data_IF_411303054375
#
_entry.id   IF_411303054375
#
_cell.length_a   1.000
_cell.length_b   1.000
_cell.length_c   1.000
_cell.angle_alpha   90.00
_cell.angle_beta   90.00
_cell.angle_gamma   90.00
#
_symmetry.space_group_name_H-M   'P 1'
#
loop_
_entity.id
_entity.type
_entity.pdbx_description
1 polymer ?
#
# COMPACT_ATOMS: atom_id res chain seq x y z
N UNK A 1 -8.98 -1.77 -1.73
CA UNK A 1 -8.75 -0.49 -1.68
C UNK A 1 -7.35 0.20 -1.29
N UNK A 2 -7.26 1.04 -1.22
CA UNK A 2 -5.79 1.55 -1.42
C UNK A 2 -5.83 2.97 -0.58
N UNK A 3 -4.79 3.32 -0.24
CA UNK A 3 -4.54 4.96 0.51
C UNK A 3 -3.27 5.18 -0.52
N UNK A 4 -3.57 6.80 -0.59
CA UNK A 4 -2.38 7.68 -0.85
C UNK A 4 -1.14 7.36 -0.45
N UNK A 5 0.13 7.14 -0.91
CA UNK A 5 1.27 7.35 -0.01
C UNK A 5 1.34 8.24 0.86
N UNK A 6 0.73 9.47 0.91
CA UNK A 6 0.79 10.29 1.49
C UNK A 6 -0.25 10.77 2.37
N UNK A 7 -1.11 9.71 2.60
CA UNK A 7 -2.15 9.59 3.50
C UNK A 7 -3.04 10.88 3.32
N UNK A 8 -3.46 11.13 2.19
CA UNK A 8 -4.63 12.40 1.82
C UNK A 8 -5.41 11.66 0.71
N UNK A 9 -5.46 10.71 0.49
CA UNK A 9 -6.42 9.92 -0.47
C UNK A 9 -7.23 8.58 0.02
N UNK A 10 -7.93 7.76 -0.18
CA UNK A 10 -8.26 6.51 -0.43
C UNK A 10 -9.28 6.27 -1.73
N UNK A 11 -8.72 5.15 -2.26
CA UNK A 11 -9.20 4.81 -3.41
C UNK A 11 -9.94 3.28 -3.16
N UNK A 12 -11.00 3.70 -3.88
CA UNK A 12 -12.16 2.28 -3.35
C UNK A 12 -12.06 1.56 -4.90
N UNK A 13 -12.26 0.32 -5.00
CA UNK A 13 -13.00 -0.19 -6.60
C UNK A 13 -13.73 -1.66 -6.21
N UNK A 14 -14.75 -1.32 -6.07
CA UNK A 14 -16.17 -2.67 -6.18
C UNK A 14 -15.82 -3.51 -7.05
N UNK A 15 -16.01 -4.77 -7.48
CA UNK A 15 -16.37 -5.41 -8.13
C UNK A 15 -18.06 -6.30 -7.96
N UNK A 16 -18.63 -6.55 -8.99
CA UNK A 16 -19.55 -7.20 -9.24
C UNK A 16 -20.97 -6.89 -8.22
N UNK A 17 -20.38 -5.87 -7.03
CA UNK A 17 -22.04 -5.62 -6.25
C UNK A 17 -22.75 -4.27 -7.35
N UNK A 18 -21.43 -3.48 -7.25
CA UNK A 18 -21.26 -1.90 -7.92
C UNK A 18 -20.90 -1.24 -8.87
N UNK A 19 -19.73 -2.00 -9.26
CA UNK A 19 -19.28 -2.16 -9.54
C UNK A 19 -18.59 -0.49 -9.94
N UNK A 20 -18.09 -0.46 -9.02
CA UNK A 20 -18.30 1.02 -8.45
C UNK A 20 -16.68 1.33 -8.42
N UNK A 21 -15.95 2.73 -8.34
CA UNK A 21 -14.73 3.08 -8.18
C UNK A 21 -15.27 4.58 -7.61
N UNK A 22 -14.72 4.81 -6.79
CA UNK A 22 -14.77 6.13 -5.41
C UNK A 22 -13.46 6.10 -4.78
N UNK A 23 -13.14 7.83 -4.99
CA UNK A 23 -11.87 8.79 -4.05
C UNK A 23 -12.35 9.43 -3.21
N UNK A 24 -11.85 9.20 -1.97
CA UNK A 24 -12.27 10.13 -0.88
C UNK A 24 -10.69 10.68 -0.06
N UNK A 25 -11.27 11.67 -0.06
CA UNK A 25 -10.32 12.99 1.02
C UNK A 25 -9.87 11.43 2.43
N UNK A 26 -8.64 12.08 3.00
CA UNK A 26 -8.46 10.84 4.32
C UNK A 26 -7.08 12.21 4.89
N UNK A 27 -7.26 11.51 6.04
CA UNK A 27 -6.38 12.54 7.02
C UNK A 27 -5.82 11.43 7.81
N UNK A 28 -4.71 10.95 7.36
CA UNK A 28 -3.73 10.25 8.34
C UNK A 28 -3.60 10.37 9.45
N UNK A 29 -3.19 11.90 10.16
CA UNK A 29 -3.30 11.88 11.49
C UNK A 29 -4.21 12.08 12.28
N UNK A 30 -5.16 12.30 11.96
CA UNK A 30 -6.68 12.02 12.85
C UNK A 30 -7.72 10.53 12.48
N UNK A 31 -7.52 10.31 11.19
CA UNK A 31 -7.78 8.89 10.27
C UNK A 31 -9.58 9.10 9.53
N UNK A 32 -9.54 10.21 9.93
CA UNK A 32 -10.59 10.72 9.18
C UNK A 32 -11.06 10.80 7.38
N UNK A 33 -12.38 10.61 7.21
CA UNK A 33 -12.71 10.48 6.06
C UNK A 33 -13.89 11.96 5.38
N UNK A 34 -13.28 12.82 4.96
CA UNK A 34 -14.49 14.06 4.83
C UNK A 34 -15.21 14.20 3.51
N UNK A 35 -14.59 13.48 2.54
CA UNK A 35 -15.15 14.20 1.13
C UNK A 35 -15.12 13.00 0.36
N UNK A 36 -16.07 12.20 0.09
CA UNK A 36 -16.26 11.09 -1.68
C UNK A 36 -15.97 12.44 -2.66
N UNK A 37 -15.04 12.94 -3.21
CA UNK A 37 -14.81 13.44 -4.70
C UNK A 37 -15.08 13.24 -5.85
N UNK A 38 -14.45 11.81 -6.00
CA UNK A 38 -15.13 11.24 -6.96
C UNK A 38 -16.45 9.69 -6.95
N UNK A 39 -16.97 9.27 -7.48
CA UNK A 39 -17.81 8.24 -7.78
C UNK A 39 -17.99 8.01 -9.21
N UNK A 40 -17.49 6.94 -9.83
CA UNK A 40 -17.99 5.95 -10.71
C UNK A 40 -18.27 5.06 -11.18
N UNK A 41 -19.87 4.45 -11.35
CA UNK A 41 -20.63 3.24 -11.79
C UNK A 41 -20.30 2.83 -13.09
N UNK A 42 -18.96 1.75 -13.93
CA UNK A 42 -18.82 1.12 -14.83
C UNK A 42 -19.99 0.03 -14.76
N UNK A 43 -20.84 0.40 -16.06
CA UNK A 43 -21.58 -0.59 -16.51
C UNK A 43 -20.44 -1.82 -17.58
N UNK A 44 -21.39 -3.12 -17.14
CA UNK A 44 -20.78 -4.15 -17.85
C UNK A 44 -22.03 -4.91 -18.41
N UNK A 45 -21.79 -6.09 -19.33
CA UNK A 45 -23.11 -7.12 -19.71
C UNK A 45 -23.53 -7.55 -18.56
N UNK A 46 -24.37 -7.72 -18.26
CA UNK A 46 -25.36 -8.43 -17.31
C UNK A 46 -24.88 -9.99 -17.48
N UNK A 47 -23.97 -10.62 -16.71
CA UNK A 47 -23.22 -12.23 -16.42
C UNK A 47 -22.09 -11.83 -17.05
N UNK A 48 -21.57 -10.94 -17.50
CA UNK A 48 -19.99 -11.05 -18.09
C UNK A 48 -18.92 -11.76 -16.98
N UNK A 49 -19.33 -11.37 -15.78
CA UNK A 49 -18.27 -11.29 -14.73
C UNK A 49 -17.00 -10.43 -15.11
N UNK A 50 -17.20 -9.08 -15.19
CA UNK A 50 -16.22 -8.12 -15.79
C UNK A 50 -16.39 -7.23 -14.80
N UNK A 51 -15.48 -6.76 -14.07
CA UNK A 51 -15.68 -5.46 -13.24
C UNK A 51 -14.26 -4.77 -12.91
N UNK A 52 -14.03 -3.60 -12.08
CA UNK A 52 -13.15 -3.10 -11.55
C UNK A 52 -12.23 -4.19 -10.75
N UNK A 53 -11.21 -3.78 -10.16
CA UNK A 53 -10.93 -5.09 -9.62
C UNK A 53 -9.69 -4.51 -8.52
N UNK A 54 -8.30 -4.67 -8.79
CA UNK A 54 -7.60 -4.01 -8.35
C UNK A 54 -7.25 -2.43 -8.34
N UNK A 55 -6.38 -1.81 -7.59
CA UNK A 55 -6.41 -0.33 -7.53
C UNK A 55 -4.91 0.15 -6.74
N UNK A 56 -4.70 1.11 -7.26
CA UNK A 56 -3.37 1.89 -6.70
C UNK A 56 -2.93 2.70 -7.27
N UNK A 57 -2.87 4.12 -6.24
CA UNK A 57 -2.31 5.14 -6.48
C UNK A 57 -0.74 5.52 -7.12
N UNK A 58 -0.43 6.04 -7.94
CA UNK A 58 1.28 6.45 -8.22
C UNK A 58 2.16 6.72 -7.27
N UNK A 59 3.61 6.71 -7.22
CA UNK A 59 4.37 6.77 -5.94
C UNK A 59 4.35 8.57 -5.66
N UNK A 60 4.10 9.14 -6.39
CA UNK A 60 3.53 10.82 -6.21
C UNK A 60 2.10 11.18 -5.72
N UNK A 61 1.79 10.43 -6.17
CA UNK A 61 -0.47 10.13 -5.49
C UNK A 61 -0.63 11.42 -6.97
N UNK A 62 -0.24 11.50 -7.83
CA UNK A 62 -0.97 12.39 -8.58
C UNK A 62 -1.72 11.33 -9.47
N UNK A 63 -1.57 10.03 -9.75
CA UNK A 63 -2.07 9.05 -10.68
C UNK A 63 -3.13 8.08 -9.86
N UNK A 64 -3.90 7.66 -10.29
CA UNK A 64 -4.85 6.46 -10.24
C UNK A 64 -5.24 5.22 -11.02
N UNK A 65 -4.36 4.40 -10.41
CA UNK A 65 -4.73 3.20 -11.27
C UNK A 65 -6.23 2.61 -10.71
N UNK A 66 -5.97 1.69 -11.96
CA UNK A 66 -7.15 0.78 -11.91
C UNK A 66 -7.25 -0.46 -12.62
N UNK A 67 -7.23 -1.67 -12.50
CA UNK A 67 -7.74 -2.91 -13.44
C UNK A 67 -9.33 -3.23 -13.80
N UNK A 68 -9.78 -3.60 -14.86
CA UNK A 68 -10.86 -4.41 -15.25
C UNK A 68 -10.51 -5.46 -14.84
N UNK A 69 -11.32 -6.59 -14.52
CA UNK A 69 -10.88 -7.86 -14.29
C UNK A 69 -12.44 -8.56 -15.41
N UNK A 70 -11.22 -9.33 -16.36
CA UNK A 70 -12.41 -9.53 -17.12
C UNK A 70 -11.39 -11.32 -18.16
N UNK A 71 -12.69 -12.08 -17.94
CA UNK A 71 -11.97 -13.46 -18.59
C UNK A 71 -12.67 -13.62 -19.79
N UNK A 72 -13.48 -13.32 -20.30
CA UNK A 72 -14.55 -12.63 -21.48
C UNK A 72 -13.80 -11.57 -22.46
N UNK A 73 -12.47 -11.24 -22.68
CA UNK A 73 -11.71 -10.74 -23.54
C UNK A 73 -11.74 -8.84 -23.39
N UNK A 74 -12.66 -8.98 -22.16
CA UNK A 74 -12.39 -6.86 -21.99
C UNK A 74 -11.88 -6.21 -20.54
N UNK A 75 -10.59 -6.99 -20.89
CA UNK A 75 -9.77 -6.60 -19.81
C UNK A 75 -8.65 -5.46 -19.52
N UNK A 76 -8.68 -4.90 -18.74
CA UNK A 76 -8.02 -3.07 -18.87
C UNK A 76 -6.80 -2.71 -17.73
N UNK A 77 -6.63 -2.06 -17.81
CA UNK A 77 -5.94 -1.01 -16.98
C UNK A 77 -6.45 0.34 -17.55
N UNK A 78 -6.24 0.91 -16.67
CA UNK A 78 -7.07 2.41 -16.27
C UNK A 78 -6.32 3.26 -15.86
N UNK A 79 -5.92 4.75 -16.15
CA UNK A 79 -5.45 5.71 -15.66
C UNK A 79 -6.55 6.88 -15.05
N UNK A 80 -6.21 7.34 -14.06
CA UNK A 80 -6.89 9.20 -13.74
C UNK A 80 -6.27 9.88 -13.08
N UNK A 81 -6.23 10.72 -13.47
CA UNK A 81 -5.67 12.17 -13.21
C UNK A 81 -6.37 12.41 -11.62
N UNK A 82 -5.35 12.71 -10.69
CA UNK A 82 -5.96 12.97 -9.29
C UNK A 82 -5.62 14.28 -8.75
N UNK A 83 -4.78 15.27 -9.60
CA UNK A 83 -4.18 16.23 -9.08
C UNK A 83 -5.25 17.05 -8.39
N UNK A 84 -6.19 17.57 -9.33
CA UNK A 84 -7.43 18.15 -9.55
C UNK A 84 -8.76 17.26 -8.91
N UNK A 85 -8.82 17.20 -7.57
CA UNK A 85 -9.95 16.22 -7.14
C UNK A 85 -11.32 17.57 -7.50
N UNK A 86 -11.68 16.61 -8.10
CA UNK A 86 -13.28 16.92 -8.49
C UNK A 86 -13.39 16.50 -9.59
N UNK A 87 -14.82 15.84 -9.73
CA UNK A 87 -15.75 14.77 -9.79
C UNK A 87 -15.25 14.87 -11.80
N UNK A 88 -15.44 16.01 -12.37
CA UNK A 88 -15.99 16.30 -13.70
C UNK A 88 -14.02 16.47 -14.24
N UNK A 89 -12.76 16.68 -13.42
CA UNK A 89 -11.63 16.85 -14.04
C UNK A 89 -11.18 15.13 -13.82
N UNK A 90 -11.21 14.44 -12.64
CA UNK A 90 -11.16 12.89 -12.34
C UNK A 90 -11.62 12.69 -13.75
N UNK A 91 -13.14 12.42 -14.13
CA UNK A 91 -14.04 11.92 -14.98
C UNK A 91 -13.13 11.98 -16.37
N UNK A 92 -12.83 13.29 -16.60
CA UNK A 92 -12.51 13.74 -18.03
C UNK A 92 -10.84 13.42 -18.09
N UNK A 93 -10.25 13.01 -16.74
CA UNK A 93 -8.50 12.55 -17.54
C UNK A 93 -8.35 11.39 -17.71
N UNK A 94 -9.47 10.05 -17.53
CA UNK A 94 -9.32 8.85 -17.50
C UNK A 94 -9.07 8.21 -19.24
N UNK A 95 -8.30 7.68 -19.11
CA UNK A 95 -6.77 6.44 -19.84
C UNK A 95 -7.30 4.94 -19.60
N UNK A 96 -7.29 4.65 -21.13
CA UNK A 96 -7.24 3.35 -21.05
C UNK A 96 -5.62 3.03 -21.70
N UNK A 97 -4.84 2.51 -20.68
CA UNK A 97 -3.39 2.28 -20.58
C UNK A 97 -3.02 1.45 -21.33
N UNK A 98 -3.73 0.06 -21.03
CA UNK A 98 -3.77 -1.15 -21.82
C UNK A 98 -4.94 -2.20 -22.05
N UNK A 99 -5.61 -2.39 -22.44
CA UNK A 99 -6.63 -3.23 -23.24
C UNK A 99 -5.79 -4.51 -23.69
N UNK A 100 -6.97 -5.70 -23.35
CA UNK A 100 -6.64 -7.00 -23.87
C UNK A 100 -7.61 -7.95 -23.81
N UNK A 101 -7.74 -8.65 -25.39
CA UNK A 101 -8.75 -9.43 -25.02
C UNK A 101 -8.20 -11.28 -24.51
N UNK A 102 -7.22 -11.50 -24.20
CA UNK A 102 -6.23 -12.76 -24.14
C UNK A 102 -5.67 -12.89 -22.50
N UNK A 103 -5.55 -11.59 -22.14
CA UNK A 103 -5.45 -11.39 -20.58
C UNK A 103 -6.12 -11.10 -19.35
N UNK A 104 -5.69 -11.34 -18.20
CA UNK A 104 -6.98 -11.08 -17.06
C UNK A 104 -6.27 -10.45 -16.26
N UNK A 105 -5.98 -8.96 -16.47
CA UNK A 105 -5.46 -7.93 -15.54
C UNK A 105 -6.08 -7.74 -14.17
N UNK A 106 -5.51 -8.26 -12.95
CA UNK A 106 -6.04 -8.10 -11.35
C UNK A 106 -5.65 -7.37 -10.71
N UNK A 107 -4.63 -7.71 -9.67
CA UNK A 107 -4.23 -6.78 -8.64
C UNK A 107 -3.10 -5.99 -8.98
N UNK A 108 -2.79 -4.24 -8.54
CA UNK A 108 -2.01 -3.49 -9.25
C UNK A 108 -1.14 -3.12 -7.87
N UNK A 109 -0.03 -2.93 -7.72
CA UNK A 109 0.67 -2.80 -6.37
C UNK A 109 2.31 -2.09 -7.06
N UNK A 110 2.41 -1.22 -6.22
CA UNK A 110 3.68 -0.67 -6.28
C UNK A 110 4.66 -1.00 -5.41
N UNK A 111 5.88 -1.07 -6.07
CA UNK A 111 7.09 -1.56 -5.73
C UNK A 111 8.00 -0.86 -4.62
N UNK A 112 8.89 -1.05 -4.30
CA UNK A 112 9.97 0.02 -3.94
C UNK A 112 10.84 0.27 -4.73
N UNK A 113 10.56 0.26 -6.05
CA UNK A 113 11.58 0.57 -7.05
C UNK A 113 10.89 1.83 -8.13
N UNK A 114 9.94 2.23 -7.44
CA UNK A 114 9.12 3.41 -8.11
C UNK A 114 8.19 2.74 -9.51
N UNK A 115 8.43 1.22 -9.45
CA UNK A 115 7.46 0.90 -10.59
C UNK A 115 6.13 0.12 -9.91
N UNK A 116 5.39 0.02 -11.00
CA UNK A 116 3.65 -0.54 -10.57
C UNK A 116 3.91 -1.92 -11.35
N UNK A 117 3.07 -2.57 -10.45
CA UNK A 117 3.24 -4.36 -10.69
C UNK A 117 2.07 -4.80 -10.64
N UNK A 118 1.24 -5.31 -12.24
CA UNK A 118 0.18 -5.58 -12.61
C UNK A 118 0.18 -7.29 -12.31
N UNK A 119 -0.79 -8.43 -11.84
CA UNK A 119 -1.20 -9.67 -11.86
C UNK A 119 -1.86 -9.99 -13.51
N UNK A 120 -1.70 -10.79 -13.85
CA UNK A 120 -2.49 -11.29 -14.93
C UNK A 120 -2.71 -12.68 -14.36
N UNK A 121 -3.88 -13.03 -14.55
CA UNK A 121 -4.48 -14.16 -13.78
C UNK A 121 -4.12 -15.62 -14.56
N UNK A 122 -3.87 -16.07 -14.30
CA UNK A 122 -3.55 -17.58 -14.77
C UNK A 122 -2.21 -17.93 -15.79
N UNK A 123 -0.96 -16.17 -15.73
CA UNK A 123 -0.51 -16.48 -16.67
C UNK A 123 1.02 -17.12 -15.82
N UNK A 124 1.80 -17.37 -16.30
CA UNK A 124 3.45 -17.26 -15.70
C UNK A 124 4.41 -16.02 -15.41
N UNK A 125 3.98 -14.65 -15.65
CA UNK A 125 4.49 -13.59 -15.87
C UNK A 125 3.74 -12.39 -15.24
N UNK A 126 4.13 -11.70 -14.47
CA UNK A 126 3.17 -10.09 -14.64
C UNK A 126 3.88 -9.35 -15.24
N UNK A 127 3.16 -8.46 -15.56
CA UNK A 127 2.91 -6.93 -16.57
C UNK A 127 3.77 -5.79 -15.49
N UNK A 128 4.50 -4.87 -15.94
CA UNK A 128 4.81 -3.96 -15.36
C UNK A 128 4.69 -2.48 -15.55
N UNK A 129 4.03 -1.49 -15.21
CA UNK A 129 4.32 0.20 -15.45
C UNK A 129 5.36 0.53 -15.16
N UNK A 130 5.95 0.99 -16.02
CA UNK A 130 7.86 1.42 -15.64
C UNK A 130 7.74 2.87 -15.16
N UNK A 131 6.92 4.10 -15.16
CA UNK A 131 6.86 5.32 -14.94
C UNK A 131 5.31 5.51 -14.71
N UNK A 132 5.01 5.00 -13.20
CA UNK A 132 3.30 5.13 -12.84
C UNK A 132 3.10 6.59 -12.39
N UNK A 133 4.35 7.99 -12.59
CA UNK A 133 3.50 9.17 -12.78
C UNK A 133 3.58 9.71 -13.67
N UNK A 134 4.11 9.08 -14.35
CA UNK A 134 3.79 9.59 -16.21
C UNK A 134 2.17 9.29 -16.61
N UNK A 135 1.96 10.52 -17.63
CA UNK A 135 0.31 10.70 -17.54
C UNK A 135 0.31 9.87 -19.31
N UNK A 136 -0.57 9.41 -18.88
CA UNK A 136 -1.10 8.01 -20.39
C UNK A 136 -0.27 6.99 -20.69
N UNK A 137 0.23 6.62 -22.08
CA UNK A 137 1.26 6.04 -22.91
C UNK A 137 2.48 6.31 -22.55
N UNK A 138 2.77 7.54 -21.94
CA UNK A 138 4.24 7.49 -21.27
C UNK A 138 4.54 7.11 -20.19
N UNK A 139 3.90 6.33 -19.71
CA UNK A 139 3.88 5.94 -18.43
C UNK A 139 4.58 4.35 -18.73
N UNK A 140 4.76 4.04 -19.74
CA UNK A 140 5.55 2.81 -20.42
C UNK A 140 5.23 1.40 -19.81
N UNK A 141 3.77 1.08 -19.83
CA UNK A 141 3.63 -0.63 -19.82
C UNK A 141 4.38 -1.35 -21.00
N UNK A 142 4.75 -2.54 -20.08
CA UNK A 142 5.25 -3.31 -20.68
C UNK A 142 4.60 -4.77 -20.16
N UNK A 143 4.01 -5.58 -21.14
CA UNK A 143 3.73 -7.16 -21.09
C UNK A 143 4.33 -7.72 -20.77
N UNK A 144 4.44 -8.90 -20.45
CA UNK A 144 5.09 -9.98 -19.41
C UNK A 144 6.58 -9.51 -19.18
N UNK A 145 6.75 -8.60 -18.36
CA UNK A 145 7.89 -7.99 -18.45
C UNK A 145 8.61 -8.92 -16.72
N UNK A 146 8.25 -9.96 -16.31
CA UNK A 146 8.61 -10.47 -15.33
C UNK A 146 8.19 -11.67 -15.21
N UNK A 147 9.11 -12.64 -15.82
CA UNK A 147 8.83 -14.33 -15.71
C UNK A 147 8.80 -14.54 -13.69
N UNK A 148 7.97 -15.59 -13.44
CA UNK A 148 7.37 -16.08 -12.14
C UNK A 148 7.35 -17.77 -12.35
N UNK A 149 7.59 -18.23 -13.27
CA UNK A 149 7.16 -19.94 -13.53
C UNK A 149 8.58 -20.33 -12.48
N UNK A 150 8.10 -21.65 -11.83
CA UNK A 150 7.17 -22.56 -12.28
C UNK A 150 5.78 -22.24 -11.89
N UNK A 151 5.44 -20.88 -11.02
CA UNK A 151 4.24 -20.12 -10.23
C UNK A 151 3.55 -19.63 -11.42
N UNK A 152 2.15 -19.34 -10.68
CA UNK A 152 1.36 -18.78 -11.91
C UNK A 152 0.49 -17.34 -10.91
N UNK A 153 0.62 -16.71 -11.76
CA UNK A 153 0.17 -15.01 -11.11
C UNK A 153 -1.61 -15.53 -10.93
N UNK A 154 -1.86 -15.02 -9.80
CA UNK A 154 -3.51 -15.28 -8.86
C UNK A 154 -3.50 -13.76 -9.54
N UNK A 155 -5.24 -13.94 -8.66
CA UNK A 155 -5.85 -12.53 -8.45
C UNK A 155 -5.25 -11.41 -7.68
N UNK A 156 -4.16 -12.05 -6.67
CA UNK A 156 -3.30 -10.86 -6.08
C UNK A 156 -1.69 -10.75 -6.32
N UNK A 157 -1.57 -9.50 -5.71
CA UNK A 157 -0.28 -9.90 -5.17
C UNK A 157 -0.02 -9.35 -3.67
N UNK A 158 1.00 -9.39 -3.17
CA UNK A 158 1.77 -9.48 -2.07
C UNK A 158 1.08 -7.88 -1.30
N UNK A 159 0.08 -8.02 0.08
CA UNK A 159 0.01 -6.55 0.59
C UNK A 159 0.47 -5.88 1.04
N UNK A 160 1.60 -4.66 0.36
CA UNK A 160 1.91 -3.41 1.28
C UNK A 160 1.32 -2.48 1.17
N UNK A 161 1.63 -1.74 2.53
CA UNK A 161 1.51 -0.65 2.79
C UNK A 161 2.29 0.61 2.06
N UNK A 162 1.01 1.59 1.08
CA UNK A 162 2.05 2.32 0.20
C UNK A 162 3.20 3.24 0.83
N UNK A 163 2.72 3.64 2.00
CA UNK A 163 3.29 4.67 2.84
C UNK A 163 4.84 3.85 3.30
N UNK A 164 5.03 2.70 3.26
CA UNK A 164 6.00 2.29 3.46
C UNK A 164 6.84 2.04 2.35
N UNK A 165 6.59 2.40 0.41
CA UNK A 165 7.26 2.61 0.02
C UNK A 165 7.64 3.76 -0.70
N UNK A 166 7.55 5.12 0.21
CA UNK A 166 7.34 6.33 -0.35
C UNK A 166 9.10 6.78 0.85
N UNK A 167 10.15 6.99 0.39
CA UNK A 167 11.46 7.54 0.69
C UNK A 167 11.44 8.31 1.69
N UNK A 168 10.46 8.81 1.76
CA UNK A 168 10.34 9.59 3.28
C UNK A 168 10.82 9.40 3.98
N UNK A 169 11.93 10.09 4.96
CA UNK A 169 12.46 9.53 5.77
C UNK A 169 11.42 9.44 7.21
N UNK A 170 11.18 8.68 7.41
CA UNK A 170 10.03 8.18 8.49
C UNK A 170 10.33 9.23 9.73
N UNK A 171 9.20 9.65 10.33
CA UNK A 171 9.77 10.69 10.92
C UNK A 171 10.33 10.35 12.27
N UNK A 172 11.36 10.77 12.22
CA UNK A 172 12.87 10.58 13.57
C UNK A 172 11.85 10.30 14.71
N UNK A 173 11.95 9.47 15.19
CA UNK A 173 11.04 8.59 16.29
C UNK A 173 12.47 9.47 17.42
N UNK A 174 11.83 10.46 17.62
CA UNK A 174 13.16 11.09 18.65
C UNK A 174 12.13 10.37 20.20
N UNK A 175 12.39 9.54 20.90
CA UNK A 175 12.33 9.55 22.72
C UNK A 175 12.21 11.00 23.03
N UNK A 176 10.87 11.03 23.69
CA UNK A 176 11.16 12.04 24.78
C UNK A 176 12.25 12.11 25.35
N UNK A 177 12.66 13.45 25.72
CA UNK A 177 14.14 14.02 26.31
C UNK A 177 13.76 13.85 27.87
N UNK A 178 13.23 12.74 28.37
CA UNK A 178 12.51 12.29 29.59
C UNK A 178 13.03 10.35 29.53
N UNK A 179 13.97 9.92 29.72
CA UNK A 179 14.60 8.72 30.32
C UNK A 179 14.37 7.91 30.69
N UNK A 180 12.85 7.33 30.84
CA UNK A 180 12.86 6.32 31.63
C UNK A 180 11.60 5.39 30.76
N UNK A 181 12.07 4.41 29.82
CA UNK A 181 11.35 3.26 30.19
C UNK A 181 11.14 1.97 30.76
N UNK A 182 9.80 1.98 31.01
CA UNK A 182 10.10 0.77 32.02
C UNK A 182 9.14 -1.00 31.79
N UNK A 183 10.19 -1.84 32.22
CA UNK A 183 9.52 -3.27 31.80
C UNK A 183 8.33 -3.29 31.82
N UNK A 184 7.52 -3.56 30.78
CA UNK A 184 6.58 -4.23 30.48
C UNK A 184 5.66 -2.77 29.33
N UNK A 185 6.30 -1.85 29.04
CA UNK A 185 6.13 -0.81 28.33
C UNK A 185 5.97 -1.15 27.12
N UNK A 186 4.67 -0.82 26.07
CA UNK A 186 4.75 -1.09 24.73
C UNK A 186 4.86 -0.04 24.12
N UNK A 187 6.27 -0.59 23.40
CA UNK A 187 7.12 1.14 22.47
C UNK A 187 6.41 0.18 21.11
N UNK A 188 5.84 1.81 20.00
CA UNK A 188 5.63 1.19 18.68
C UNK A 188 6.73 1.89 18.03
N UNK A 189 7.40 1.09 17.63
CA UNK A 189 8.76 1.35 16.94
C UNK A 189 8.76 1.07 15.18
N UNK A 190 8.03 2.29 14.38
CA UNK A 190 7.86 2.14 12.98
C UNK A 190 9.34 1.88 12.45
N UNK A 191 9.46 0.87 11.28
CA UNK A 191 10.82 0.39 11.36
C UNK A 191 11.97 0.94 10.24
N UNK A 192 12.93 1.90 11.14
CA UNK A 192 13.35 2.58 9.89
C UNK A 192 15.71 2.08 10.34
N UNK A 193 15.32 1.36 9.10
CA UNK A 193 17.35 1.04 9.10
C UNK A 193 18.32 0.90 9.43
N UNK A 194 18.19 0.56 11.26
CA UNK A 194 18.57 0.33 12.27
C UNK A 194 18.10 -1.14 12.88
N UNK A 195 18.83 -2.17 11.91
CA UNK A 195 18.26 -3.73 12.78
C UNK A 195 19.35 -3.91 14.14
N UNK A 196 18.98 -2.90 15.13
CA UNK A 196 19.57 -2.83 16.36
C UNK A 196 19.57 -1.24 17.22
N UNK A 197 18.94 -1.69 18.20
CA UNK A 197 18.81 -0.43 19.27
C UNK A 197 19.01 -0.97 20.65
N UNK A 198 20.04 0.25 21.14
CA UNK A 198 20.07 -0.35 22.64
C UNK A 198 18.98 0.43 23.46
N UNK A 199 18.84 -0.24 24.43
CA UNK A 199 17.90 0.22 25.85
C UNK A 199 19.05 0.10 27.28
N UNK A 200 18.90 1.43 27.78
CA UNK A 200 19.74 1.62 28.81
C UNK A 200 18.70 1.25 29.81
N UNK A 201 19.16 1.05 30.97
CA UNK A 201 21.08 0.34 30.89
C UNK A 201 20.65 -1.26 30.81
N UNK A 202 21.51 -1.66 29.40
CA UNK A 202 21.71 -2.71 29.38
C UNK A 202 21.25 -3.82 29.34
N UNK A 203 20.27 -3.63 27.78
CA UNK A 203 19.99 -4.83 26.83
C UNK A 203 19.97 -4.38 25.87
N UNK A 204 20.67 -4.56 24.46
CA UNK A 204 20.73 -5.15 23.14
C UNK A 204 19.11 -5.85 22.74
N UNK A 205 18.16 -5.38 22.37
CA UNK A 205 17.07 -6.09 21.63
C UNK A 205 17.34 -6.10 20.19
N UNK A 206 17.25 -7.60 19.55
CA UNK A 206 17.21 -7.43 17.84
C UNK A 206 15.89 -7.99 17.53
N UNK A 207 15.72 -6.84 16.42
CA UNK A 207 14.45 -7.03 16.06
C UNK A 207 14.56 -7.69 14.59
N UNK A 208 13.28 -8.50 13.58
CA UNK A 208 13.98 -9.39 12.71
C UNK A 208 13.23 -8.65 11.69
N UNK A 209 13.26 -8.12 10.39
CA UNK A 209 13.21 -7.09 9.45
C UNK A 209 11.64 -7.94 8.54
N UNK A 210 10.78 -8.77 9.48
CA UNK A 210 9.43 -9.16 8.78
C UNK A 210 8.43 -8.77 10.14
N UNK A 211 8.91 -8.99 11.45
CA UNK A 211 8.19 -8.81 12.28
C UNK A 211 7.98 -7.67 13.56
N UNK A 212 6.40 -7.11 13.37
CA UNK A 212 6.25 -6.00 14.54
C UNK A 212 6.35 -6.51 15.53
N UNK A 213 7.20 -7.29 16.40
CA UNK A 213 7.37 -8.34 17.43
C UNK A 213 8.50 -8.35 17.68
N UNK A 214 9.16 -7.40 18.83
CA UNK A 214 9.83 -7.55 19.62
C UNK A 214 10.08 -8.51 20.46
N UNK A 215 10.89 -9.73 20.17
CA UNK A 215 11.42 -11.03 20.67
C UNK A 215 12.32 -10.99 21.95
N UNK A 216 12.04 -10.78 23.17
CA UNK A 216 12.92 -11.52 24.65
C UNK A 216 13.55 -12.32 24.27
N UNK A 217 15.03 -12.75 24.31
CA UNK A 217 15.40 -13.95 24.38
C UNK A 217 15.44 -14.58 25.81
N UNK A 218 15.24 -15.68 26.14
CA UNK A 218 14.86 -16.18 27.12
C UNK A 218 16.65 -16.54 27.45
N UNK A 219 16.88 -15.68 28.13
CA UNK A 219 18.10 -15.82 28.96
C UNK A 219 17.93 -16.37 30.08
N UNK A 220 18.57 -17.36 31.21
CA UNK A 220 18.30 -17.78 32.75
C UNK A 220 18.61 -16.75 33.42
N UNK A 221 17.79 -17.10 34.67
CA UNK A 221 17.93 -16.52 36.04
C UNK A 221 18.46 -15.62 36.31
N UNK A 222 18.47 -14.21 36.29
CA UNK A 222 18.63 -13.40 37.41
C UNK A 222 17.59 -12.41 37.88
N UNK A 223 16.50 -13.59 39.24
CA UNK A 223 15.34 -12.55 39.97
C UNK A 223 15.85 -10.97 40.01
N UNK A 224 15.95 -9.73 39.86
CA UNK A 224 15.66 -8.72 39.68
C UNK A 224 14.75 -8.58 40.79
N UNK A 225 14.56 -8.96 41.79
CA UNK A 225 13.83 -8.55 43.11
C UNK A 225 13.46 -6.75 42.82
N UNK A 226 12.22 -6.08 42.33
CA UNK A 226 12.67 -4.75 42.68
C UNK A 226 12.15 -4.19 43.82
N UNK A 227 13.36 -3.76 44.41
CA UNK A 227 13.35 -3.24 45.61
C UNK A 227 12.67 -2.12 45.95
N UNK A 228 11.58 -2.43 46.43
CA UNK A 228 10.36 -1.38 47.10
C UNK A 228 11.61 0.17 47.57
N UNK A 229 11.24 1.05 47.20
CA UNK A 229 11.27 2.11 48.42
C UNK A 229 11.73 3.54 47.31
N UNK A 230 10.57 4.42 47.99
CA UNK A 230 9.81 5.71 47.85
C UNK A 230 11.08 6.76 47.00
N UNK A 231 10.80 7.69 46.34
CA UNK A 231 9.50 8.49 46.66
C UNK A 231 8.54 9.34 45.63
N UNK A 232 7.78 9.44 45.97
CA UNK A 232 6.89 10.50 45.43
C UNK A 232 6.64 11.22 46.84
N UNK A 233 7.31 12.68 46.65
CA UNK A 233 7.19 13.81 47.05
C UNK A 233 8.19 14.81 47.49
N UNK A 234 7.10 15.78 46.62
CA UNK A 234 7.72 17.40 46.10
C UNK A 234 8.88 17.59 45.11
#
# INVERSE_FOLDING_TARGET
MKFSSDGKMIGLVNYMDQNLIELFNFNFSTGEITSCFYTETIQFPTGSGDGPYGCSFSPDNTKFYMSIFSQNGNSKVVQYDVTNATQAAVAASKIDIKTSASDTYAALQNGTDGKMYISNFGKTTLDIILDPNLTGLACNYQANAINIAPGQATAGLPVIVESFLSGGSPDLFNLPNQDKICKGDTILAIQSIKNHFEIYPSNTIWVAPDSSLVNFPHHHHHIHHCKHRRLCNE
#
